data_IF_459640682085
#
_entry.id   IF_459640682085
#
_cell.length_a   1.000
_cell.length_b   1.000
_cell.length_c   1.000
_cell.angle_alpha   90.00
_cell.angle_beta   90.00
_cell.angle_gamma   90.00
#
_symmetry.space_group_name_H-M   'P 1'
#
loop_
_entity.id
_entity.type
_entity.pdbx_description
1 polymer ?
#
# COMPACT_ATOMS: atom_id res chain seq x y z
N UNK A 1 15.39 -59.68 93.12
CA UNK A 1 14.52 -60.00 92.06
C UNK A 1 13.96 -59.47 90.94
N UNK A 2 13.65 -57.85 90.99
CA UNK A 2 13.07 -57.04 90.39
C UNK A 2 14.09 -56.64 88.68
N UNK A 3 15.27 -56.31 89.70
CA UNK A 3 16.11 -56.54 88.72
C UNK A 3 16.49 -56.88 87.36
N UNK A 4 15.91 -58.77 87.48
CA UNK A 4 15.94 -59.84 86.22
C UNK A 4 14.79 -59.31 85.60
N UNK A 5 13.30 -59.04 86.05
CA UNK A 5 12.10 -59.11 84.58
C UNK A 5 12.53 -57.57 84.22
N UNK A 6 13.19 -56.55 85.28
CA UNK A 6 13.37 -55.09 83.90
C UNK A 6 13.96 -55.56 82.83
N UNK A 7 15.11 -56.35 82.82
CA UNK A 7 16.62 -56.56 82.51
C UNK A 7 15.58 -57.64 81.12
N UNK A 8 14.49 -58.35 81.79
CA UNK A 8 13.98 -58.99 80.35
C UNK A 8 13.20 -58.47 79.71
N UNK A 9 12.29 -57.61 80.17
CA UNK A 9 11.56 -56.77 79.08
C UNK A 9 12.44 -55.83 78.52
N UNK A 10 13.21 -55.21 78.94
CA UNK A 10 14.28 -54.21 78.45
C UNK A 10 14.45 -55.25 76.74
N UNK A 11 15.14 -56.24 76.91
CA UNK A 11 15.44 -57.34 75.87
C UNK A 11 14.24 -57.69 75.25
N UNK A 12 13.15 -57.48 75.14
CA UNK A 12 12.09 -57.69 74.61
C UNK A 12 11.91 -56.82 73.55
N UNK A 13 11.64 -55.62 74.18
CA UNK A 13 11.46 -54.18 73.59
C UNK A 13 12.42 -53.56 72.58
N UNK A 14 13.95 -54.19 73.10
CA UNK A 14 15.17 -53.51 72.20
C UNK A 14 14.59 -54.86 70.86
N UNK A 15 14.34 -56.18 70.92
CA UNK A 15 14.13 -57.00 69.98
C UNK A 15 12.75 -56.48 69.18
N UNK A 16 11.60 -55.93 69.99
CA UNK A 16 10.47 -55.39 68.41
C UNK A 16 10.85 -54.37 67.85
N UNK A 17 12.02 -53.24 68.72
CA UNK A 17 12.28 -51.84 68.14
C UNK A 17 13.62 -52.43 67.28
N UNK A 18 14.19 -53.63 66.82
CA UNK A 18 15.14 -53.90 65.75
C UNK A 18 14.02 -54.58 64.52
N UNK A 19 13.14 -54.96 65.40
CA UNK A 19 12.16 -55.87 63.66
C UNK A 19 11.29 -54.54 63.35
N UNK A 20 11.21 -53.56 63.99
CA UNK A 20 10.55 -52.19 63.26
C UNK A 20 11.70 -51.58 62.63
N UNK A 21 12.80 -51.39 63.36
CA UNK A 21 14.13 -50.93 62.16
C UNK A 21 14.13 -51.24 60.69
N UNK A 22 14.09 -53.06 61.00
CA UNK A 22 14.53 -53.33 59.48
C UNK A 22 13.08 -53.23 58.61
N UNK A 23 12.00 -53.00 59.42
CA UNK A 23 10.74 -52.81 58.58
C UNK A 23 10.70 -51.36 57.91
N UNK A 24 11.08 -50.54 58.91
CA UNK A 24 11.40 -48.57 57.86
C UNK A 24 12.23 -48.75 57.31
N UNK A 25 13.78 -49.38 57.32
CA UNK A 25 14.23 -49.41 56.80
C UNK A 25 14.34 -49.82 55.43
N UNK A 26 13.38 -51.07 54.72
CA UNK A 26 12.91 -51.63 53.71
C UNK A 26 11.80 -50.81 53.08
N UNK A 27 11.21 -49.48 53.82
CA UNK A 27 10.25 -48.99 53.05
C UNK A 27 11.04 -47.93 53.12
N UNK A 28 11.79 -47.25 53.28
CA UNK A 28 12.68 -45.91 52.76
C UNK A 28 13.35 -46.77 51.49
N UNK A 29 13.97 -47.85 51.74
CA UNK A 29 14.60 -47.86 50.06
C UNK A 29 13.67 -48.51 48.91
N UNK A 30 12.23 -48.89 49.73
CA UNK A 30 11.21 -48.76 48.75
C UNK A 30 10.65 -47.48 47.96
N UNK A 31 10.84 -46.22 48.94
CA UNK A 31 10.37 -44.75 48.79
C UNK A 31 11.34 -44.56 47.94
N UNK A 32 12.40 -44.86 48.31
CA UNK A 32 13.63 -44.16 47.71
C UNK A 32 13.86 -44.92 46.50
N UNK A 33 13.55 -45.68 46.05
CA UNK A 33 13.69 -46.22 44.67
C UNK A 33 12.21 -45.87 43.89
N UNK A 34 10.75 -45.58 44.19
CA UNK A 34 10.40 -45.27 43.85
C UNK A 34 10.29 -43.63 43.21
N UNK A 35 10.61 -42.61 44.31
CA UNK A 35 11.00 -41.30 43.92
C UNK A 35 12.22 -41.55 43.37
N UNK A 36 13.29 -41.93 42.89
CA UNK A 36 13.68 -42.00 41.86
C UNK A 36 13.32 -42.02 40.60
N UNK A 37 12.58 -43.44 40.01
CA UNK A 37 11.50 -43.75 39.21
C UNK A 37 10.85 -42.54 38.74
N UNK A 38 9.58 -41.92 39.42
CA UNK A 38 8.99 -40.98 39.24
C UNK A 38 9.66 -39.59 38.94
N UNK A 39 10.99 -39.71 39.21
CA UNK A 39 11.86 -38.14 39.43
C UNK A 39 12.23 -38.63 37.36
N UNK A 40 12.32 -39.72 37.39
CA UNK A 40 12.81 -39.61 35.72
C UNK A 40 11.87 -39.61 34.75
N UNK A 41 10.41 -39.82 35.23
CA UNK A 41 9.45 -40.25 34.29
C UNK A 41 8.94 -39.17 33.93
N UNK A 42 9.14 -38.00 35.24
CA UNK A 42 8.61 -36.69 35.34
C UNK A 42 9.43 -35.92 34.24
N UNK A 43 10.83 -35.71 34.29
CA UNK A 43 12.28 -35.84 33.37
C UNK A 43 11.41 -35.62 31.92
N UNK A 44 10.94 -37.54 31.40
CA UNK A 44 10.88 -37.65 30.23
C UNK A 44 9.14 -36.84 29.72
N UNK A 45 8.35 -36.69 31.07
CA UNK A 45 7.52 -35.53 30.51
C UNK A 45 7.60 -34.51 29.65
N UNK A 46 8.51 -33.52 30.80
CA UNK A 46 8.49 -32.69 30.16
C UNK A 46 9.37 -32.19 29.31
N UNK A 47 10.23 -33.28 28.78
CA UNK A 47 11.20 -32.99 28.01
C UNK A 47 10.14 -33.49 26.14
N UNK A 48 8.96 -34.29 26.49
CA UNK A 48 8.02 -34.40 25.59
C UNK A 48 7.26 -33.60 25.07
N UNK A 49 6.82 -32.43 26.36
CA UNK A 49 5.87 -31.94 26.07
C UNK A 49 6.70 -30.48 25.64
N UNK A 50 7.96 -30.10 26.30
CA UNK A 50 9.04 -29.32 25.31
C UNK A 50 9.06 -29.24 23.91
N UNK A 51 9.09 -30.56 23.23
CA UNK A 51 9.42 -30.49 21.82
C UNK A 51 8.37 -31.10 21.09
N UNK A 52 7.14 -31.12 21.95
CA UNK A 52 5.72 -30.51 21.31
C UNK A 52 5.33 -29.32 21.11
N UNK A 53 5.81 -28.54 22.11
CA UNK A 53 5.91 -26.81 22.11
C UNK A 53 7.15 -26.44 20.46
N UNK A 54 7.83 -26.98 21.04
CA UNK A 54 8.95 -26.66 19.86
C UNK A 54 8.26 -26.90 18.81
N UNK A 55 7.69 -28.36 17.84
CA UNK A 55 7.16 -28.84 17.14
C UNK A 55 6.33 -27.73 16.52
N UNK A 56 4.96 -27.46 17.45
CA UNK A 56 3.96 -26.74 17.70
C UNK A 56 4.63 -25.35 16.82
N UNK A 57 5.60 -24.62 17.68
CA UNK A 57 6.12 -23.20 16.92
C UNK A 57 6.69 -22.98 15.75
N UNK A 58 6.95 -24.41 15.31
CA UNK A 58 8.07 -24.48 14.40
C UNK A 58 6.69 -24.40 13.09
N UNK A 59 5.56 -25.10 13.17
CA UNK A 59 4.46 -25.36 12.29
C UNK A 59 3.96 -23.76 12.19
N UNK A 60 3.77 -23.51 13.09
CA UNK A 60 3.22 -21.89 13.12
C UNK A 60 4.37 -20.61 12.66
N UNK A 61 5.60 -21.23 12.81
CA UNK A 61 6.52 -19.90 11.70
C UNK A 61 6.32 -20.12 10.48
N UNK A 62 6.57 -21.75 10.61
CA UNK A 62 5.96 -22.46 8.98
C UNK A 62 4.68 -21.60 8.16
N UNK A 63 3.63 -21.24 9.05
CA UNK A 63 2.51 -21.17 8.30
C UNK A 63 2.19 -19.31 8.12
N UNK A 64 2.82 -18.70 9.02
CA UNK A 64 3.04 -17.41 8.74
C UNK A 64 4.63 -17.31 7.71
N UNK A 65 3.63 -17.10 6.22
CA UNK A 65 3.94 -16.50 5.07
C UNK A 65 4.81 -15.38 5.83
N UNK A 66 6.27 -15.06 5.30
CA UNK A 66 7.21 -13.68 5.24
C UNK A 66 6.16 -12.78 5.12
N UNK A 67 5.93 -11.63 6.00
CA UNK A 67 5.08 -10.30 5.96
C UNK A 67 5.77 -9.93 4.23
N UNK A 68 5.20 -9.59 3.59
CA UNK A 68 5.79 -8.90 2.53
C UNK A 68 6.10 -7.52 2.98
N UNK A 69 7.61 -6.80 2.41
CA UNK A 69 7.76 -6.02 2.52
C UNK A 69 6.76 -5.26 1.77
N UNK A 70 6.58 -3.39 1.96
CA UNK A 70 5.62 -2.57 1.45
C UNK A 70 6.15 -2.47 -0.20
N UNK A 71 5.02 -1.96 -1.01
CA UNK A 71 5.86 -1.65 -2.43
C UNK A 71 6.68 -0.69 -2.70
N UNK A 72 6.66 0.70 -1.66
CA UNK A 72 7.67 1.61 -1.70
C UNK A 72 8.96 0.96 -0.77
N UNK A 73 9.27 0.16 -0.58
CA UNK A 73 9.99 -0.35 0.71
C UNK A 73 10.90 -1.16 -0.20
N UNK A 74 10.40 -1.48 -1.66
CA UNK A 74 10.77 -2.65 -2.53
C UNK A 74 12.31 -1.40 -3.49
N UNK A 75 13.84 -1.89 -2.86
CA UNK A 75 14.75 -1.23 -3.72
C UNK A 75 14.75 -1.89 -5.12
N UNK A 76 14.61 -3.18 -5.44
CA UNK A 76 14.73 -3.84 -6.61
C UNK A 76 13.39 -3.74 -7.48
N UNK A 77 13.84 -2.95 -8.60
CA UNK A 77 12.95 -3.16 -9.84
C UNK A 77 12.10 -4.75 -10.37
N UNK A 78 13.02 -5.16 -10.18
CA UNK A 78 11.76 -6.75 -10.84
C UNK A 78 11.16 -6.86 -9.83
N UNK A 79 11.61 -6.93 -8.32
CA UNK A 79 10.34 -7.17 -7.34
C UNK A 79 9.23 -6.43 -7.16
N UNK A 80 9.47 -5.32 -8.24
CA UNK A 80 8.24 -4.15 -8.09
C UNK A 80 7.39 -4.57 -8.73
N UNK A 81 8.15 -4.89 -10.23
CA UNK A 81 7.01 -5.68 -11.41
C UNK A 81 6.46 -6.89 -10.66
N UNK A 82 7.12 -7.83 -10.16
CA UNK A 82 6.86 -8.89 -9.49
C UNK A 82 5.35 -9.07 -9.04
N UNK A 83 5.56 -8.21 -8.02
CA UNK A 83 4.76 -7.68 -6.69
C UNK A 83 3.26 -6.62 -7.53
N UNK A 84 3.62 -6.32 -8.28
CA UNK A 84 2.59 -5.27 -9.59
C UNK A 84 1.77 -6.44 -10.62
N UNK A 85 2.51 -7.25 -10.68
CA UNK A 85 1.54 -8.60 -11.97
C UNK A 85 1.05 -9.15 -10.74
N UNK A 86 1.41 -9.80 -9.83
CA UNK A 86 0.72 -10.64 -8.96
C UNK A 86 -0.67 -9.48 -8.38
N UNK A 87 -0.41 -8.24 -7.86
CA UNK A 87 -1.79 -7.22 -7.48
C UNK A 87 -2.83 -7.60 -8.64
N UNK A 88 -2.05 -7.14 -10.23
CA UNK A 88 -3.18 -7.30 -11.34
C UNK A 88 -3.61 -8.14 -11.48
N UNK A 89 -3.53 -9.59 -11.00
CA UNK A 89 -3.96 -10.77 -11.14
C UNK A 89 -4.85 -11.45 -10.14
N UNK A 90 -4.63 -11.08 -8.79
CA UNK A 90 -5.48 -10.99 -7.90
C UNK A 90 -6.69 -10.80 -8.18
N UNK A 91 -6.75 -9.16 -8.56
CA UNK A 91 -7.74 -8.36 -9.08
C UNK A 91 -8.52 -8.24 -10.25
N UNK A 92 -8.05 -8.96 -11.16
CA UNK A 92 -8.57 -9.42 -12.44
C UNK A 92 -8.99 -10.78 -12.16
N UNK A 93 -8.80 -11.59 -11.09
CA UNK A 93 -9.07 -13.04 -11.55
C UNK A 93 -10.04 -13.39 -11.51
N UNK A 94 -11.29 -13.71 -12.32
CA UNK A 94 -12.49 -14.19 -12.43
C UNK A 94 -13.28 -12.51 -13.37
N UNK A 95 -12.86 -11.86 -14.24
CA UNK A 95 -13.22 -10.87 -14.75
C UNK A 95 -12.98 -11.26 -16.92
N UNK A 96 -13.91 -11.45 -17.34
CA UNK A 96 -13.54 -11.56 -18.91
C UNK A 96 -13.68 -10.25 -19.82
N UNK A 97 -14.33 -9.26 -18.94
CA UNK A 97 -13.69 -8.05 -19.63
C UNK A 97 -12.84 -6.80 -18.69
N UNK A 98 -11.89 -7.17 -18.72
CA UNK A 98 -11.08 -6.05 -17.90
C UNK A 98 -10.29 -5.14 -18.57
N UNK A 99 -10.98 -4.83 -19.89
CA UNK A 99 -10.26 -3.71 -20.93
C UNK A 99 -10.57 -2.17 -20.07
N UNK A 100 -11.34 -1.99 -19.01
CA UNK A 100 -11.95 -0.97 -19.04
C UNK A 100 -11.44 -0.56 -17.25
N UNK A 101 -11.23 -1.45 -16.65
CA UNK A 101 -11.06 -1.38 -15.40
C UNK A 101 -10.20 -0.95 -14.99
N UNK A 102 -9.01 -0.97 -15.90
CA UNK A 102 -7.47 0.31 -15.47
C UNK A 102 -7.49 1.24 -16.06
N UNK A 103 -8.24 1.71 -17.29
CA UNK A 103 -8.71 2.85 -17.05
C UNK A 103 -9.28 3.99 -16.61
N UNK A 104 -10.55 2.51 -15.75
CA UNK A 104 -11.40 3.55 -14.64
C UNK A 104 -10.30 3.75 -13.28
N UNK A 105 -9.37 2.95 -13.21
CA UNK A 105 -9.05 2.92 -12.06
C UNK A 105 -7.94 4.37 -12.11
N UNK A 106 -7.32 4.24 -13.55
CA UNK A 106 -6.37 5.19 -14.05
C UNK A 106 -6.99 6.92 -13.70
N UNK A 107 -8.18 6.99 -14.33
CA UNK A 107 -8.80 8.12 -14.27
C UNK A 107 -9.66 8.38 -12.70
N UNK A 108 -9.70 7.57 -12.22
CA UNK A 108 -10.34 7.74 -10.98
C UNK A 108 -8.95 8.28 -9.82
N UNK A 109 -7.90 7.88 -9.74
CA UNK A 109 -6.08 8.24 -10.04
C UNK A 109 -5.81 9.85 -9.63
N UNK A 110 -7.10 9.91 -10.60
CA UNK A 110 -6.92 11.62 -11.61
C UNK A 110 -7.52 12.61 -10.89
N UNK A 111 -9.11 11.75 -10.34
CA UNK A 111 -9.64 12.65 -9.98
C UNK A 111 -9.70 12.65 -8.20
N UNK A 112 -8.59 11.59 -7.47
CA UNK A 112 -8.28 11.88 -6.16
C UNK A 112 -6.83 13.02 -6.04
N UNK A 113 -6.56 13.24 -7.71
CA UNK A 113 -5.31 14.34 -7.43
C UNK A 113 -3.84 13.43 -6.79
N UNK A 114 -4.10 11.71 -7.52
CA UNK A 114 -2.47 10.93 -6.76
C UNK A 114 -2.48 11.38 -8.16
N UNK A 115 -2.34 11.10 -9.35
CA UNK A 115 -1.88 10.79 -10.40
C UNK A 115 -2.53 11.83 -11.62
N UNK A 116 -1.73 12.74 -12.60
CA UNK A 116 -2.25 13.54 -13.38
C UNK A 116 -1.98 12.72 -14.85
N UNK A 117 -3.38 12.18 -15.48
CA UNK A 117 -3.29 11.67 -16.84
C UNK A 117 -4.51 12.40 -17.87
N UNK A 118 -5.16 13.45 -17.38
CA UNK A 118 -5.86 13.94 -18.55
C UNK A 118 -5.59 15.65 -18.17
N UNK A 119 -5.19 16.57 -19.99
CA UNK A 119 -5.30 17.71 -19.47
C UNK A 119 -6.36 18.53 -19.36
N UNK A 120 -6.75 19.65 -18.39
CA UNK A 120 -7.41 20.93 -18.69
C UNK A 120 -7.58 21.28 -19.95
N UNK A 121 -9.15 21.67 -20.29
CA UNK A 121 -9.25 22.19 -21.09
C UNK A 121 -8.20 23.52 -21.69
N UNK A 122 -7.54 24.07 -20.86
CA UNK A 122 -6.65 25.51 -20.69
C UNK A 122 -5.52 24.77 -21.22
N UNK A 123 -4.82 23.67 -20.73
CA UNK A 123 -3.76 22.74 -20.80
C UNK A 123 -3.72 22.46 -22.15
N UNK A 124 -4.57 21.78 -22.95
CA UNK A 124 -4.61 21.11 -23.78
C UNK A 124 -5.09 22.51 -24.81
N UNK A 125 -5.91 23.56 -24.54
CA UNK A 125 -5.77 24.86 -25.43
C UNK A 125 -4.15 25.32 -25.99
N UNK A 126 -3.77 24.93 -24.67
CA UNK A 126 -2.00 26.16 -24.63
C UNK A 126 -1.41 24.90 -25.62
N UNK A 127 -1.12 23.66 -25.27
CA UNK A 127 -0.46 22.84 -26.37
C UNK A 127 -0.80 22.58 -27.78
N UNK A 128 -2.40 22.40 -27.86
CA UNK A 128 -2.54 22.68 -29.38
C UNK A 128 -2.38 24.09 -29.94
N UNK A 129 -2.49 25.30 -29.36
CA UNK A 129 -1.84 26.70 -30.25
C UNK A 129 -0.35 26.63 -30.20
N UNK A 130 0.45 26.38 -29.26
CA UNK A 130 1.79 26.29 -28.65
C UNK A 130 2.82 25.06 -30.00
N UNK A 131 2.32 23.79 -30.45
CA UNK A 131 2.27 22.80 -31.49
C UNK A 131 1.98 23.68 -33.01
N UNK A 132 1.13 24.63 -33.18
CA UNK A 132 0.74 24.75 -34.26
C UNK A 132 -0.59 23.54 -35.04
N UNK A 133 -0.87 22.70 -34.38
CA UNK A 133 -1.77 21.81 -34.33
C UNK A 133 -3.30 22.32 -34.83
N UNK A 134 -3.93 22.27 -35.99
CA UNK A 134 -5.15 22.16 -36.83
C UNK A 134 -6.00 21.80 -35.99
N UNK A 135 -7.12 21.99 -35.92
CA UNK A 135 -8.54 21.07 -35.56
C UNK A 135 -8.19 19.60 -35.96
N UNK A 136 -8.03 19.87 -37.38
CA UNK A 136 -8.53 18.26 -38.14
C UNK A 136 -6.90 17.24 -38.11
N UNK A 137 -6.06 17.94 -37.24
CA UNK A 137 -4.86 17.60 -36.79
C UNK A 137 -5.15 16.47 -35.90
N UNK A 138 -5.63 17.53 -34.65
CA UNK A 138 -6.06 17.25 -33.27
C UNK A 138 -7.49 16.15 -33.31
N UNK A 139 -8.01 16.18 -34.15
CA UNK A 139 -8.85 14.88 -34.21
C UNK A 139 -8.52 13.62 -34.90
N UNK A 140 -7.69 13.63 -36.26
CA UNK A 140 -6.72 12.72 -35.97
C UNK A 140 -5.81 12.06 -35.05
N UNK A 141 -5.33 12.98 -34.11
CA UNK A 141 -4.22 12.46 -33.24
C UNK A 141 -5.24 11.86 -32.16
N UNK A 142 -6.25 12.72 -31.66
CA UNK A 142 -7.51 11.77 -30.69
C UNK A 142 -7.48 10.14 -31.10
N UNK A 143 -7.92 9.85 -32.58
CA UNK A 143 -8.17 8.63 -33.21
C UNK A 143 -6.69 7.80 -32.74
N UNK A 144 -6.01 8.26 -33.55
CA UNK A 144 -4.50 7.49 -32.97
C UNK A 144 -4.29 6.95 -31.31
N UNK A 145 -4.83 7.93 -30.60
CA UNK A 145 -4.80 7.58 -28.88
C UNK A 145 -5.74 6.53 -29.35
N UNK A 146 -6.85 6.51 -29.62
CA UNK A 146 -7.86 5.41 -29.88
C UNK A 146 -7.84 4.48 -30.44
N UNK A 147 -7.10 3.85 -31.65
CA UNK A 147 -6.39 2.70 -32.48
C UNK A 147 -5.24 2.15 -31.70
N UNK A 148 -4.45 2.77 -30.96
CA UNK A 148 -3.16 2.20 -30.26
C UNK A 148 -3.93 1.66 -28.83
N UNK A 149 -5.07 1.81 -28.30
CA UNK A 149 -5.70 1.15 -27.37
C UNK A 149 -5.11 2.30 -26.11
N UNK A 150 -4.71 3.45 -26.41
CA UNK A 150 -4.49 4.23 -25.38
C UNK A 150 -4.89 5.10 -24.62
N UNK A 151 -5.13 5.71 -23.24
CA UNK A 151 -5.82 6.47 -22.50
C UNK A 151 -5.75 8.28 -23.77
N UNK A 152 -6.71 8.80 -24.28
CA UNK A 152 -6.89 9.74 -24.86
C UNK A 152 -6.44 11.04 -23.94
N UNK A 153 -5.61 11.79 -23.09
CA UNK A 153 -5.42 12.44 -21.91
C UNK A 153 -5.93 13.78 -22.73
N UNK A 154 -6.08 14.18 -24.04
CA UNK A 154 -6.92 15.14 -24.42
C UNK A 154 -8.09 15.84 -24.38
N UNK A 155 -8.86 16.66 -24.05
CA UNK A 155 -10.47 17.05 -23.85
C UNK A 155 -11.17 16.99 -25.30
N UNK A 156 -12.02 16.94 -25.59
CA UNK A 156 -13.12 17.14 -26.51
C UNK A 156 -12.69 18.50 -27.17
N UNK A 157 -13.18 18.35 -28.36
CA UNK A 157 -12.70 19.96 -29.31
C UNK A 157 -13.35 20.54 -29.36
N UNK A 158 -15.24 20.21 -28.24
CA UNK A 158 -15.99 21.52 -27.58
C UNK A 158 -15.35 22.20 -26.69
N UNK A 159 -14.41 21.19 -26.18
CA UNK A 159 -14.03 21.98 -24.82
C UNK A 159 -13.32 22.71 -24.94
N UNK A 160 -12.46 22.55 -25.89
CA UNK A 160 -11.10 23.30 -26.80
C UNK A 160 -11.56 25.14 -27.55
N UNK A 161 -12.60 24.83 -28.46
CA UNK A 161 -13.21 25.93 -28.90
C UNK A 161 -14.21 26.44 -27.93
N UNK A 162 -14.79 26.19 -26.67
CA UNK A 162 -15.28 27.03 -25.51
C UNK A 162 -14.16 27.86 -24.54
N UNK A 163 -12.85 27.15 -24.89
CA UNK A 163 -11.39 28.27 -24.26
C UNK A 163 -11.03 29.43 -25.07
N UNK A 164 -11.13 28.62 -26.82
CA UNK A 164 -10.74 29.81 -27.81
C UNK A 164 -11.52 31.18 -27.56
N UNK A 165 -12.80 30.86 -27.57
CA UNK A 165 -13.76 31.48 -27.47
C UNK A 165 -13.84 32.62 -26.45
N UNK A 166 -13.55 32.14 -25.66
CA UNK A 166 -13.35 32.59 -24.35
C UNK A 166 -11.85 33.46 -24.09
N UNK A 167 -10.85 32.99 -24.71
CA UNK A 167 -9.78 33.74 -25.60
C UNK A 167 -10.00 34.95 -26.22
N UNK A 168 -10.27 34.64 -27.44
CA UNK A 168 -10.60 36.13 -28.57
C UNK A 168 -11.45 37.02 -28.10
N UNK A 169 -12.85 36.61 -26.93
CA UNK A 169 -13.06 37.47 -26.63
C UNK A 169 -12.54 38.42 -25.65
N UNK A 170 -11.88 38.11 -25.16
CA UNK A 170 -10.72 38.78 -24.25
C UNK A 170 -9.86 40.08 -24.64
N UNK A 171 -9.10 38.73 -26.04
CA UNK A 171 -8.72 40.01 -26.91
C UNK A 171 -8.82 41.49 -27.70
N UNK A 172 -10.24 41.25 -28.04
CA UNK A 172 -11.32 41.78 -29.25
C UNK A 172 -11.42 43.50 -28.32
N UNK A 173 -10.91 43.71 -26.89
CA UNK A 173 -11.07 45.12 -26.50
C UNK A 173 -9.90 45.93 -25.90
N UNK A 174 -9.08 45.85 -27.19
CA UNK A 174 -8.27 46.43 -26.70
C UNK A 174 -7.67 47.31 -28.17
N UNK A 175 -9.20 48.54 -28.51
CA UNK A 175 -9.30 49.29 -29.50
C UNK A 175 -9.39 50.67 -28.97
N UNK A 176 -8.48 50.84 -27.99
CA UNK A 176 -8.12 52.77 -27.98
C UNK A 176 -8.36 53.26 -29.56
N UNK A 177 -10.12 53.69 -29.30
CA UNK A 177 -10.33 54.25 -30.73
C UNK A 177 -9.62 56.03 -29.99
N UNK A 178 -8.36 56.36 -30.87
CA UNK A 178 -8.16 57.00 -30.60
C UNK A 178 -9.16 58.33 -31.55
N UNK A 179 -9.64 59.59 -30.79
CA UNK A 179 -10.34 60.50 -31.13
C UNK A 179 -9.62 61.09 -31.90
N UNK A 180 -9.73 61.09 -33.33
CA UNK A 180 -8.44 62.08 -34.18
C UNK A 180 -9.24 62.21 -35.01
N UNK A 181 -10.75 62.92 -35.15
CA UNK A 181 -11.89 63.69 -36.05
C UNK A 181 -12.21 64.94 -35.28
N UNK A 182 -11.33 65.85 -35.34
CA UNK A 182 -11.77 67.22 -34.66
C UNK A 182 -10.87 68.11 -35.20
N UNK A 183 -9.55 68.26 -35.82
CA UNK A 183 -9.19 68.91 -36.10
C UNK A 183 -8.57 69.26 -37.42
N UNK A 184 -9.24 68.73 -38.59
CA UNK A 184 -7.83 68.84 -40.00
C UNK A 184 -9.48 69.62 -40.65
N UNK A 185 -10.50 69.84 -39.99
CA UNK A 185 -11.55 71.03 -41.27
C UNK A 185 -10.87 72.93 -41.45
N UNK A 186 -10.18 73.15 -39.82
CA UNK A 186 -10.24 74.46 -39.37
C UNK A 186 -8.94 75.17 -40.20
N UNK A 187 -7.62 74.05 -40.87
CA UNK A 187 -6.41 74.26 -41.75
C UNK A 187 -6.87 74.50 -43.07
N UNK A 188 -7.78 73.80 -43.62
CA UNK A 188 -7.78 74.08 -45.12
C UNK A 188 -8.69 75.08 -45.38
N UNK A 189 -9.54 76.66 -45.07
CA UNK A 189 -10.00 77.40 -45.53
C UNK A 189 -10.03 78.91 -44.92
N UNK A 190 -7.67 79.13 -44.35
CA UNK A 190 -6.91 79.82 -44.36
C UNK A 190 -6.23 80.29 -45.54
N UNK A 191 -6.38 79.66 -46.47
CA UNK A 191 -4.96 79.42 -47.68
C UNK A 191 -5.47 79.81 -48.58
N UNK A 192 -6.63 80.22 -49.22
CA UNK A 192 -7.60 80.39 -50.19
C UNK A 192 -7.97 81.71 -50.99
N UNK A 193 -7.16 83.16 -49.93
CA UNK A 193 -7.76 83.92 -50.08
C UNK A 193 -6.77 85.30 -49.76
N UNK A 194 -5.81 84.67 -50.37
CA UNK A 194 -4.50 86.03 -50.73
C UNK A 194 -3.46 85.58 -51.91
N UNK A 195 -4.28 85.32 -52.76
CA UNK A 195 -3.36 85.92 -54.01
C UNK A 195 -4.17 86.36 -55.06
N UNK A 196 -4.77 87.44 -54.86
CA UNK A 196 -5.33 88.02 -56.33
C UNK A 196 -5.35 89.47 -55.59
N UNK A 197 -4.62 90.68 -56.20
CA UNK A 197 -4.36 91.92 -56.32
C UNK A 197 -2.79 92.10 -56.01
#
# INVERSE_FOLDING_TARGET
MILSRENQDLRHNLSIAEKQLKILTRDVERLTAENRKRKTELYQSKAKETLMLAKKKGKWKKQQKPRRKSFDSLTNYLAQITQTDEAIVQYLSGQEDSKHFFMDIIKALDRKVMHKSLFTPLEAFCIYHSSGLTRKMYSELKRWYKILGMLDPFPYLEQLKKVEGSVDSKELLTVQEKCGWSERRKARHSCATEQCR
#
